data_IF_020845561732
#
_entry.id   IF_020845561732
#
_cell.length_a   1.000
_cell.length_b   1.000
_cell.length_c   1.000
_cell.angle_alpha   90.00
_cell.angle_beta   90.00
_cell.angle_gamma   90.00
#
_symmetry.space_group_name_H-M   'P 1'
#
loop_
_entity.id
_entity.type
_entity.pdbx_description
1 polymer ?
#
# COMPACT_ATOMS: atom_id res chain seq x y z
N UNK A 1 -12.39 7.51 35.88
CA UNK A 1 -11.92 8.65 34.54
C UNK A 1 -11.02 8.38 33.90
N UNK A 2 -10.84 7.15 32.94
CA UNK A 2 -10.39 6.38 31.87
C UNK A 2 -10.88 5.41 30.93
N UNK A 3 -11.78 5.38 30.58
CA UNK A 3 -12.30 3.88 29.82
C UNK A 3 -13.76 4.68 28.94
N UNK A 4 -13.28 5.71 28.25
CA UNK A 4 -14.24 6.61 27.41
C UNK A 4 -13.52 6.62 26.33
N UNK A 5 -11.84 6.96 25.90
CA UNK A 5 -11.79 7.39 24.88
C UNK A 5 -10.93 7.09 23.65
N UNK A 6 -10.64 5.60 23.53
CA UNK A 6 -10.21 4.59 22.94
C UNK A 6 -10.98 3.46 22.25
N UNK A 7 -12.42 3.93 22.04
CA UNK A 7 -13.45 3.32 21.18
C UNK A 7 -13.38 4.00 19.95
N UNK A 8 -12.73 4.57 19.40
CA UNK A 8 -12.10 5.32 17.78
C UNK A 8 -11.53 3.85 17.24
N UNK A 9 -11.80 2.79 17.48
CA UNK A 9 -10.73 1.98 16.63
C UNK A 9 -11.43 1.56 15.37
N UNK A 10 -11.34 1.99 14.55
CA UNK A 10 -11.23 0.87 13.08
C UNK A 10 -12.88 0.70 12.57
N UNK A 11 -13.16 2.38 12.20
CA UNK A 11 -14.50 1.93 11.33
C UNK A 11 -14.33 1.07 10.03
N UNK A 12 -14.16 -0.11 9.87
CA UNK A 12 -13.92 -1.06 9.36
C UNK A 12 -14.81 -1.15 8.34
N UNK A 13 -14.52 -0.26 7.39
CA UNK A 13 -15.74 0.48 6.04
C UNK A 13 -15.50 -0.91 5.27
N UNK A 14 -17.20 -1.15 5.72
CA UNK A 14 -17.58 -2.75 4.62
C UNK A 14 -17.21 -2.18 3.21
N UNK A 15 -16.42 -3.31 2.73
CA UNK A 15 -16.04 -2.83 1.29
C UNK A 15 -16.90 -3.02 0.24
N UNK A 16 -17.28 -1.52 -0.07
CA UNK A 16 -18.40 -1.39 -1.01
C UNK A 16 -18.47 -2.79 -2.17
N UNK A 17 -19.63 -2.94 -2.49
CA UNK A 17 -19.73 -3.77 -3.22
C UNK A 17 -19.71 -3.96 -4.40
N UNK A 18 -18.48 -4.90 -5.27
CA UNK A 18 -18.18 -4.62 -6.56
C UNK A 18 -19.58 -3.83 -7.47
N UNK A 19 -20.60 -3.95 -7.56
CA UNK A 19 -21.08 -3.20 -8.87
C UNK A 19 -21.76 -1.84 -8.18
N UNK A 20 -21.53 -1.14 -6.59
CA UNK A 20 -21.79 0.11 -6.35
C UNK A 20 -20.05 0.67 -6.48
N UNK A 21 -18.76 0.25 -6.57
CA UNK A 21 -18.00 0.49 -7.41
C UNK A 21 -17.73 0.57 -8.45
N UNK A 22 -18.49 -0.03 -9.51
CA UNK A 22 -18.69 0.24 -11.16
C UNK A 22 -19.41 1.13 -11.33
N UNK A 23 -20.35 0.97 -10.37
CA UNK A 23 -21.62 1.77 -11.02
C UNK A 23 -20.89 3.59 -10.51
N UNK A 24 -20.29 3.51 -9.61
CA UNK A 24 -19.80 5.34 -9.52
C UNK A 24 -18.53 5.51 -10.42
N UNK A 25 -17.53 4.57 -11.14
CA UNK A 25 -16.46 5.03 -11.65
C UNK A 25 -17.32 4.87 -12.90
N UNK A 26 -18.30 3.82 -13.36
CA UNK A 26 -18.44 4.30 -15.00
C UNK A 26 -19.51 4.79 -15.08
N UNK A 27 -20.49 4.58 -14.38
CA UNK A 27 -22.02 5.55 -15.02
C UNK A 27 -21.60 7.18 -14.07
N UNK A 28 -21.31 7.41 -12.92
CA UNK A 28 -21.23 8.41 -12.40
C UNK A 28 -20.64 9.62 -13.47
N UNK A 29 -19.44 9.54 -14.32
CA UNK A 29 -19.03 10.51 -15.55
C UNK A 29 -19.56 10.46 -16.54
N UNK A 30 -20.54 9.70 -17.23
CA UNK A 30 -21.57 9.81 -18.25
C UNK A 30 -22.45 10.50 -17.65
N UNK A 31 -22.99 10.69 -16.41
CA UNK A 31 -24.06 11.47 -15.83
C UNK A 31 -24.02 13.12 -16.37
N UNK A 32 -23.01 13.66 -16.49
CA UNK A 32 -22.77 14.78 -17.31
C UNK A 32 -22.64 14.82 -19.05
N UNK A 33 -22.14 13.70 -19.51
CA UNK A 33 -22.08 13.80 -20.93
C UNK A 33 -23.20 13.39 -21.62
N UNK A 34 -24.71 12.81 -20.75
CA UNK A 34 -25.78 12.43 -20.92
C UNK A 34 -26.32 14.00 -20.74
N UNK A 35 -26.22 14.89 -19.63
CA UNK A 35 -26.71 15.98 -19.36
C UNK A 35 -26.51 17.35 -20.80
N UNK A 36 -25.13 17.54 -21.09
CA UNK A 36 -24.81 17.99 -22.76
C UNK A 36 -25.70 17.98 -23.44
N UNK A 37 -25.73 15.98 -23.86
CA UNK A 37 -26.51 15.70 -24.72
C UNK A 37 -27.77 16.11 -25.17
N UNK A 38 -28.82 15.75 -24.20
CA UNK A 38 -30.27 16.20 -23.81
C UNK A 38 -30.84 17.22 -23.67
N UNK A 39 -29.58 18.16 -23.30
CA UNK A 39 -30.28 19.75 -23.25
C UNK A 39 -30.72 20.12 -24.17
N UNK A 40 -31.87 20.73 -24.22
CA UNK A 40 -32.62 21.11 -25.85
C UNK A 40 -32.32 22.55 -25.87
N UNK A 41 -31.87 23.56 -24.87
CA UNK A 41 -31.27 25.02 -24.95
C UNK A 41 -30.39 25.04 -25.62
N UNK A 42 -28.95 24.05 -25.89
CA UNK A 42 -27.47 24.14 -26.28
C UNK A 42 -27.86 24.38 -27.61
N UNK A 43 -27.01 25.06 -28.56
CA UNK A 43 -26.71 25.14 -30.41
C UNK A 43 -25.97 23.54 -30.28
N UNK A 44 -26.40 22.87 -31.83
CA UNK A 44 -26.17 21.96 -31.83
C UNK A 44 -23.94 21.52 -31.75
N UNK A 45 -23.53 22.64 -32.09
CA UNK A 45 -22.13 23.12 -32.37
C UNK A 45 -21.23 23.57 -30.86
N UNK A 46 -22.25 24.03 -29.97
CA UNK A 46 -22.02 24.16 -28.67
C UNK A 46 -22.06 22.80 -27.76
N UNK A 47 -22.72 22.17 -27.81
CA UNK A 47 -22.79 20.86 -27.36
C UNK A 47 -21.42 19.63 -27.89
N UNK A 48 -21.00 19.69 -29.14
CA UNK A 48 -19.92 19.09 -29.28
C UNK A 48 -18.24 19.66 -28.73
N UNK A 49 -18.33 21.56 -28.42
CA UNK A 49 -17.57 21.77 -28.19
C UNK A 49 -17.42 21.58 -26.04
N UNK A 50 -18.65 21.54 -25.20
CA UNK A 50 -18.69 21.27 -24.50
C UNK A 50 -18.40 19.68 -24.00
N UNK A 51 -18.61 18.89 -24.96
CA UNK A 51 -18.75 17.22 -24.86
C UNK A 51 -16.98 17.47 -24.79
N UNK A 52 -16.53 17.98 -25.83
CA UNK A 52 -14.82 17.71 -26.45
C UNK A 52 -14.05 18.38 -24.95
N UNK A 53 -14.23 19.31 -24.24
CA UNK A 53 -13.78 19.81 -23.29
C UNK A 53 -14.23 18.85 -21.84
N UNK A 54 -15.00 18.50 -22.09
CA UNK A 54 -15.76 17.43 -20.57
C UNK A 54 -14.62 16.35 -20.74
N UNK A 55 -14.50 15.62 -22.11
CA UNK A 55 -14.17 14.60 -22.44
C UNK A 55 -12.38 14.78 -21.87
N UNK A 56 -12.11 15.81 -22.25
CA UNK A 56 -10.31 16.45 -22.05
C UNK A 56 -10.36 16.57 -20.98
N UNK A 57 -11.29 17.03 -20.05
CA UNK A 57 -11.39 17.12 -18.61
C UNK A 57 -11.22 15.94 -17.80
N UNK A 58 -12.22 14.93 -18.09
CA UNK A 58 -12.20 13.68 -17.59
C UNK A 58 -11.07 12.66 -18.04
N UNK A 59 -10.70 12.74 -19.01
CA UNK A 59 -8.72 11.90 -19.26
C UNK A 59 -7.91 12.64 -18.74
N UNK A 60 -8.08 13.61 -18.36
CA UNK A 60 -6.68 14.21 -17.37
C UNK A 60 -7.02 13.80 -16.18
N UNK A 61 -8.34 13.88 -15.57
CA UNK A 61 -8.19 13.73 -14.08
C UNK A 61 -7.94 11.97 -14.08
N UNK A 62 -8.57 10.94 -15.10
CA UNK A 62 -8.07 9.99 -14.89
C UNK A 62 -6.76 9.87 -15.10
N UNK A 63 -6.07 10.03 -16.05
CA UNK A 63 -4.56 9.93 -16.09
C UNK A 63 -3.64 10.88 -15.04
N UNK A 64 -4.29 11.54 -14.10
CA UNK A 64 -3.92 12.04 -12.75
C UNK A 64 -3.89 10.74 -11.90
N UNK A 65 -5.61 10.63 -11.62
CA UNK A 65 -5.18 9.70 -10.36
C UNK A 65 -4.56 8.22 -10.86
N UNK A 66 -4.30 7.97 -12.25
CA UNK A 66 -3.61 6.81 -12.82
C UNK A 66 -1.38 7.02 -11.93
N UNK A 67 -1.35 8.42 -12.14
CA UNK A 67 -0.14 8.27 -11.94
C UNK A 67 -0.08 8.95 -10.51
N UNK A 68 -0.79 9.28 -9.66
CA UNK A 68 -0.99 9.15 -8.36
C UNK A 68 -0.70 7.79 -7.59
N UNK A 69 -1.06 6.75 -8.25
CA UNK A 69 -1.02 5.59 -7.56
C UNK A 69 0.32 5.00 -7.46
N UNK A 70 1.35 5.32 -8.49
CA UNK A 70 2.47 5.11 -8.57
C UNK A 70 2.96 3.55 -9.12
N UNK A 71 3.83 2.68 -9.06
CA UNK A 71 3.66 1.53 -9.69
C UNK A 71 3.91 0.59 -8.87
N UNK A 72 3.43 -1.06 -9.18
CA UNK A 72 3.11 -1.98 -8.44
C UNK A 72 4.40 -2.37 -7.95
N UNK A 73 3.87 -2.98 -6.15
CA UNK A 73 5.09 -3.77 -5.66
C UNK A 73 5.38 -5.27 -6.42
N UNK A 74 6.91 -5.14 -7.19
CA UNK A 74 7.52 -6.64 -7.87
C UNK A 74 8.18 -7.35 -7.17
N UNK A 75 8.96 -6.97 -6.01
CA UNK A 75 9.94 -8.01 -5.14
C UNK A 75 10.31 -7.02 -3.85
N UNK A 76 10.33 -7.55 -2.84
CA UNK A 76 11.40 -6.80 -1.94
C UNK A 76 12.36 -7.36 -1.51
N UNK A 77 13.99 -6.87 -1.96
CA UNK A 77 15.32 -7.03 -1.36
C UNK A 77 15.62 -6.33 -0.18
N UNK A 78 15.90 -7.29 0.61
CA UNK A 78 17.07 -7.31 1.33
C UNK A 78 18.20 -7.32 1.02
N UNK A 79 19.57 -6.71 1.33
CA UNK A 79 20.91 -6.51 0.81
C UNK A 79 21.13 -7.80 1.62
N UNK A 80 21.15 -7.45 3.16
CA UNK A 80 22.10 -8.27 4.02
C UNK A 80 20.98 -10.05 3.92
N UNK A 81 21.14 -11.00 2.91
CA UNK A 81 20.43 -12.61 3.51
C UNK A 81 20.47 -12.99 4.73
N UNK A 82 22.10 -12.62 5.40
CA UNK A 82 22.67 -13.11 6.49
C UNK A 82 23.20 -12.48 7.06
N UNK A 83 23.01 -12.35 7.99
CA UNK A 83 24.27 -11.55 9.51
C UNK A 83 24.22 -11.86 10.77
N UNK A 84 25.07 -11.60 11.31
CA UNK A 84 25.83 -12.25 12.23
C UNK A 84 26.25 -11.08 13.36
N UNK A 85 25.45 -11.50 14.68
CA UNK A 85 25.35 -9.99 15.24
C UNK A 85 25.71 -10.82 17.09
N UNK A 86 26.40 -9.91 18.15
CA UNK A 86 26.32 -10.38 19.48
C UNK A 86 25.31 -10.62 20.15
N UNK A 87 25.43 -11.35 21.29
CA UNK A 87 24.03 -11.33 21.88
C UNK A 87 24.02 -9.90 22.38
N UNK A 88 22.55 -9.25 22.78
CA UNK A 88 22.40 -8.44 23.17
C UNK A 88 22.56 -6.88 22.58
N UNK A 89 23.12 -7.00 21.37
CA UNK A 89 23.25 -5.89 20.05
C UNK A 89 21.92 -6.31 19.81
N UNK A 90 21.57 -4.67 18.82
CA UNK A 90 19.96 -4.84 18.39
C UNK A 90 21.17 -4.82 16.59
N UNK A 91 20.02 -4.80 15.49
CA UNK A 91 20.14 -4.83 14.31
C UNK A 91 19.02 -4.30 13.39
N UNK A 92 18.98 -3.42 12.76
CA UNK A 92 17.98 -2.81 12.04
C UNK A 92 18.04 -3.67 10.74
N UNK A 93 16.51 -3.53 10.19
CA UNK A 93 16.74 -3.91 8.75
C UNK A 93 16.58 -3.26 7.93
N UNK A 94 17.18 -2.99 6.79
CA UNK A 94 17.02 -2.20 5.91
C UNK A 94 16.89 -3.19 4.28
N UNK A 95 15.75 -2.72 3.84
CA UNK A 95 14.99 -3.07 2.71
C UNK A 95 14.96 -2.34 1.50
N UNK A 96 14.62 -2.67 0.10
CA UNK A 96 14.65 -1.99 -1.23
C UNK A 96 13.93 -2.58 -1.90
N UNK A 97 12.97 -1.71 -2.43
CA UNK A 97 11.54 -2.27 -3.04
C UNK A 97 12.23 -2.11 -4.79
N UNK A 98 11.57 -2.77 -5.52
CA UNK A 98 11.20 -3.42 -6.77
C UNK A 98 10.08 -3.02 -7.11
N UNK A 99 9.77 -1.79 -8.18
CA UNK A 99 9.89 -1.17 -8.52
C UNK A 99 11.02 -0.09 -7.71
N UNK A 100 11.77 0.63 -7.98
CA UNK A 100 11.97 2.09 -7.15
C UNK A 100 10.46 2.87 -6.94
N UNK A 101 10.47 3.76 -6.19
CA UNK A 101 9.06 4.20 -5.34
C UNK A 101 8.32 3.85 -5.27
N UNK A 102 7.79 2.86 -5.40
CA UNK A 102 6.61 2.08 -4.88
C UNK A 102 6.09 2.34 -3.43
N UNK A 103 4.81 3.05 -3.19
CA UNK A 103 4.11 3.73 -1.89
C UNK A 103 4.04 2.23 -0.94
N UNK A 104 4.96 2.01 -0.30
CA UNK A 104 4.67 0.94 0.94
C UNK A 104 3.62 1.51 1.76
N UNK A 105 2.62 0.68 2.25
CA UNK A 105 1.32 0.67 3.07
C UNK A 105 2.02 0.04 4.14
N UNK A 106 2.11 -0.71 4.44
CA UNK A 106 2.06 -1.71 5.45
C UNK A 106 3.75 -2.49 5.51
N UNK A 107 3.73 -2.65 6.91
CA UNK A 107 5.20 -3.93 7.03
C UNK A 107 5.11 -4.46 7.99
N UNK A 108 4.98 -5.87 8.12
CA UNK A 108 5.17 -6.46 8.94
C UNK A 108 6.47 -7.06 9.03
N UNK A 109 6.42 -8.12 10.95
CA UNK A 109 7.72 -8.45 10.81
C UNK A 109 7.73 -9.91 12.12
N UNK A 110 8.30 -10.79 11.77
CA UNK A 110 7.80 -11.92 12.58
C UNK A 110 9.57 -12.46 12.77
N UNK A 111 9.40 -13.29 14.15
CA UNK A 111 10.75 -14.14 14.06
C UNK A 111 10.47 -15.78 14.24
N UNK A 112 10.98 -16.36 13.78
CA UNK A 112 10.36 -17.57 13.81
C UNK A 112 11.12 -18.21 15.39
N UNK A 113 12.30 -18.03 15.81
CA UNK A 113 12.49 -18.29 17.14
C UNK A 113 12.89 -17.26 17.67
N UNK A 114 11.73 -16.26 18.43
CA UNK A 114 11.84 -15.17 19.35
C UNK A 114 12.55 -14.91 20.41
N UNK A 115 12.90 -16.21 21.09
CA UNK A 115 13.95 -16.55 22.17
C UNK A 115 15.38 -16.12 21.70
N UNK A 116 15.50 -16.69 20.39
CA UNK A 116 17.01 -16.44 19.49
C UNK A 116 16.98 -14.82 19.65
N UNK A 117 16.37 -14.47 18.92
CA UNK A 117 16.49 -12.92 18.32
C UNK A 117 14.71 -12.48 18.13
N UNK A 118 14.31 -11.49 18.98
CA UNK A 118 12.65 -10.61 18.48
C UNK A 118 12.88 -9.91 17.50
N UNK A 119 11.95 -9.31 16.93
CA UNK A 119 12.27 -8.17 16.13
C UNK A 119 10.47 -7.26 16.36
N UNK A 120 11.18 -5.94 16.35
CA UNK A 120 9.61 -5.36 16.57
C UNK A 120 8.88 -4.55 15.25
N UNK A 121 7.70 -3.84 15.72
CA UNK A 121 6.88 -3.28 14.52
C UNK A 121 7.97 -2.32 13.54
N UNK A 122 8.76 -1.88 13.89
CA UNK A 122 9.95 -0.81 13.14
C UNK A 122 11.51 -1.67 12.36
N UNK A 123 11.10 -3.37 12.60
CA UNK A 123 11.67 -4.35 11.98
C UNK A 123 13.59 -3.83 12.79
N UNK A 124 13.41 -3.26 13.60
CA UNK A 124 14.48 -3.42 15.17
C UNK A 124 14.92 -5.00 15.47
N UNK A 125 15.66 -5.19 15.30
CA UNK A 125 16.08 -7.08 15.40
C UNK A 125 17.20 -6.81 16.97
N UNK A 126 16.47 -7.40 18.15
CA UNK A 126 17.19 -8.20 19.29
C UNK A 126 17.85 -9.36 19.76
N UNK A 127 18.92 -9.39 20.01
CA UNK A 127 19.19 -10.45 19.92
C UNK A 127 19.29 -10.78 21.30
N UNK A 128 18.95 -12.06 21.83
CA UNK A 128 18.37 -12.41 23.08
C UNK A 128 19.47 -13.89 23.36
N UNK A 129 19.30 -14.95 22.56
CA UNK A 129 20.38 -16.19 22.82
C UNK A 129 21.17 -16.31 21.55
N UNK A 130 22.20 -17.31 21.71
CA UNK A 130 23.02 -17.58 20.65
C UNK A 130 22.42 -18.48 19.93
N UNK A 131 22.78 -18.63 18.48
CA UNK A 131 21.95 -20.02 17.77
C UNK A 131 21.44 -18.98 16.40
N UNK A 132 20.81 -19.58 15.66
CA UNK A 132 20.05 -19.16 14.33
C UNK A 132 18.92 -19.14 14.76
N UNK A 133 18.11 -17.74 13.88
CA UNK A 133 16.62 -17.34 13.82
C UNK A 133 16.39 -16.85 12.09
N UNK A 134 15.30 -17.26 11.77
CA UNK A 134 14.90 -16.52 10.47
C UNK A 134 13.67 -15.20 10.57
N UNK A 135 14.13 -14.16 10.40
CA UNK A 135 13.22 -13.15 10.29
C UNK A 135 12.50 -12.82 9.26
N UNK A 136 10.91 -13.11 8.84
CA UNK A 136 10.18 -12.63 7.59
C UNK A 136 9.68 -11.05 7.89
N UNK A 137 9.88 -10.35 6.79
CA UNK A 137 9.57 -9.53 6.21
C UNK A 137 8.78 -9.52 5.38
N UNK A 138 7.58 -8.77 5.79
CA UNK A 138 6.11 -9.06 4.48
C UNK A 138 5.96 -7.30 4.35
N UNK A 139 5.75 -6.55 3.29
CA UNK A 139 5.75 -5.64 2.80
C UNK A 139 4.56 -5.58 1.70
N UNK A 140 3.08 -4.99 1.80
CA UNK A 140 2.20 -4.16 1.19
C UNK A 140 2.16 -3.32 0.56
N UNK A 141 1.78 -3.01 -0.83
CA UNK A 141 1.25 -1.84 -1.47
C UNK A 141 -0.13 -1.44 -1.54
N UNK A 142 -0.05 -0.43 -2.13
CA UNK A 142 -1.07 0.57 -2.13
C UNK A 142 -2.69 -0.46 -3.19
N UNK A 143 -1.75 -1.72 -3.97
CA UNK A 143 -2.41 -2.61 -5.05
C UNK A 143 -3.32 -3.53 -4.27
N UNK A 144 -2.80 -3.55 -3.03
CA UNK A 144 -3.14 -5.14 -2.44
C UNK A 144 -2.64 -5.89 -2.97
N UNK A 145 -1.16 -6.04 -3.21
CA UNK A 145 -0.20 -6.58 -3.71
C UNK A 145 0.53 -6.68 -2.19
N UNK A 146 1.38 -7.93 -1.88
CA UNK A 146 2.17 -8.28 -1.00
C UNK A 146 3.38 -8.79 -1.33
N UNK A 147 4.41 -8.93 -0.82
CA UNK A 147 5.58 -9.58 -1.07
C UNK A 147 6.91 -9.93 0.67
N UNK A 148 7.02 -11.49 0.32
CA UNK A 148 8.03 -12.08 1.35
C UNK A 148 9.28 -12.04 1.51
N UNK A 149 10.42 -11.59 2.40
CA UNK A 149 11.63 -12.21 2.22
C UNK A 149 11.50 -12.54 3.81
N UNK A 150 12.98 -12.83 3.44
CA UNK A 150 13.68 -13.39 4.94
C UNK A 150 14.76 -13.36 5.06
N UNK A 151 15.05 -12.79 5.94
CA UNK A 151 16.29 -12.72 6.74
C UNK A 151 16.91 -13.37 7.80
N UNK A 152 18.44 -14.19 7.77
CA UNK A 152 18.69 -15.08 8.64
C UNK A 152 19.50 -14.15 9.85
N UNK A 153 19.33 -14.32 10.82
CA UNK A 153 20.11 -13.93 12.13
C UNK A 153 20.92 -14.77 12.88
N UNK A 154 22.28 -15.13 13.03
CA UNK A 154 22.75 -16.02 13.68
C UNK A 154 23.54 -14.99 14.87
N UNK A 155 23.03 -15.69 15.71
CA UNK A 155 23.34 -14.85 17.54
C UNK A 155 24.77 -15.55 17.94
N UNK A 156 25.63 -14.70 18.05
CA UNK A 156 27.08 -15.22 19.14
C UNK A 156 26.72 -14.51 19.88
N UNK A 157 28.13 -15.43 21.10
CA UNK A 157 28.76 -14.56 22.38
C UNK A 157 29.25 -13.19 21.84
#
# INVERSE_FOLDING_TARGET
>A
MSDKQNSTLNEEREPLSKGWIFAGIVLFPLIPFVLIYFNKHLKKKMKMILGIVYFVFLFGVYQYACVAQGPVLSSVIIPDQYVTVKQGETYQIHYKTDPQKVKVEYTHYSSQYANVASVDQNGLVTTITPGKTRITLTAGDNHHTYKKKYLTIHVIE
#
